data_IF_724210378348
#
_entry.id   IF_724210378348
#
_cell.length_a   1.000
_cell.length_b   1.000
_cell.length_c   1.000
_cell.angle_alpha   90.00
_cell.angle_beta   90.00
_cell.angle_gamma   90.00
#
_symmetry.space_group_name_H-M   'P 1'
#
loop_
_entity.id
_entity.type
_entity.pdbx_description
1 polymer ?
#
# COMPACT_ATOMS: atom_id res chain seq x y z
N UNK A 1 18.98 -13.38 9.58
CA UNK A 1 19.27 -12.84 10.76
C UNK A 1 18.48 -13.82 12.05
N UNK A 2 18.86 -13.92 13.37
CA UNK A 2 18.32 -14.73 14.27
C UNK A 2 17.19 -13.71 14.76
N UNK A 3 17.36 -12.29 14.41
CA UNK A 3 16.15 -11.61 15.35
C UNK A 3 14.85 -11.65 14.69
N UNK A 4 15.04 -12.03 12.90
CA UNK A 4 13.57 -11.85 12.38
C UNK A 4 14.18 -12.80 11.72
N UNK A 5 13.82 -14.51 11.81
CA UNK A 5 13.82 -15.53 11.17
C UNK A 5 12.95 -15.51 9.51
N UNK A 6 11.74 -14.96 9.78
CA UNK A 6 10.73 -15.30 8.77
C UNK A 6 11.00 -13.68 8.04
N UNK A 7 11.68 -12.50 8.13
CA UNK A 7 11.80 -11.49 7.10
C UNK A 7 12.03 -11.94 5.46
N UNK A 8 11.42 -11.71 4.65
CA UNK A 8 11.93 -11.80 3.10
C UNK A 8 13.00 -11.41 2.95
N UNK A 9 14.01 -12.35 2.52
CA UNK A 9 15.29 -12.85 2.05
C UNK A 9 16.03 -12.80 0.92
N UNK A 10 16.92 -12.54 0.35
CA UNK A 10 17.83 -13.27 -0.77
C UNK A 10 18.50 -14.31 -0.27
N UNK A 11 19.50 -14.46 -1.20
CA UNK A 11 19.80 -16.15 -1.15
C UNK A 11 21.16 -15.63 -0.01
N UNK A 12 21.50 -14.34 -0.06
CA UNK A 12 22.42 -13.87 0.97
C UNK A 12 21.99 -13.68 2.54
N UNK A 13 21.31 -13.47 2.43
CA UNK A 13 20.66 -13.39 3.86
C UNK A 13 20.36 -11.62 3.82
N UNK A 14 20.61 -10.95 2.97
CA UNK A 14 19.95 -9.73 2.91
C UNK A 14 18.71 -9.46 2.41
N UNK A 15 17.88 -8.27 3.15
CA UNK A 15 16.37 -8.09 2.86
C UNK A 15 15.70 -7.82 1.81
N UNK A 16 15.19 -8.44 0.68
CA UNK A 16 14.75 -7.70 -0.96
C UNK A 16 14.04 -6.22 -0.32
N UNK A 17 14.25 -5.71 -1.46
CA UNK A 17 14.25 -4.69 -1.64
C UNK A 17 13.18 -3.96 -2.95
N UNK A 18 12.43 -3.04 -2.97
CA UNK A 18 11.66 -2.29 -3.77
C UNK A 18 11.86 -0.66 -4.18
N UNK A 19 12.31 -0.59 -5.33
CA UNK A 19 12.10 0.92 -5.30
C UNK A 19 11.35 1.24 -6.57
N UNK A 20 10.74 2.45 -6.22
CA UNK A 20 9.64 3.17 -7.29
C UNK A 20 10.30 3.96 -8.28
N UNK A 21 9.47 3.75 -9.19
CA UNK A 21 9.76 4.82 -10.40
C UNK A 21 8.99 5.07 -11.01
N UNK A 22 8.71 5.46 -12.73
CA UNK A 22 7.29 6.25 -13.44
C UNK A 22 7.37 5.88 -14.73
N UNK A 23 6.75 6.70 -15.48
CA UNK A 23 6.71 6.09 -16.86
C UNK A 23 7.51 7.38 -17.88
N UNK A 24 7.59 7.10 -19.10
CA UNK A 24 8.37 7.78 -19.67
C UNK A 24 9.91 7.61 -20.03
N UNK A 25 10.87 8.34 -20.69
CA UNK A 25 11.93 8.19 -20.65
C UNK A 25 13.14 8.41 -19.19
N UNK A 26 12.87 9.39 -18.39
CA UNK A 26 13.05 9.44 -17.19
C UNK A 26 12.69 8.58 -16.25
N UNK A 27 11.77 7.51 -15.95
CA UNK A 27 11.29 6.82 -15.40
C UNK A 27 11.79 5.31 -16.01
N UNK A 28 12.25 5.06 -17.24
CA UNK A 28 12.86 4.34 -17.93
C UNK A 28 14.69 4.08 -17.24
N UNK A 29 15.12 5.24 -17.47
CA UNK A 29 16.63 5.84 -17.07
C UNK A 29 16.66 5.23 -15.72
N UNK A 30 15.54 5.93 -14.68
CA UNK A 30 15.66 5.22 -13.40
C UNK A 30 15.58 4.00 -12.94
N UNK A 31 14.42 3.83 -14.01
CA UNK A 31 14.36 1.58 -13.92
C UNK A 31 15.59 1.55 -14.16
N UNK A 32 16.27 1.50 -14.83
CA UNK A 32 17.21 0.57 -15.26
C UNK A 32 18.77 1.60 -14.15
N UNK A 33 18.60 2.38 -13.66
CA UNK A 33 19.67 2.23 -12.66
C UNK A 33 19.62 1.99 -11.34
N UNK A 34 18.09 1.62 -11.28
CA UNK A 34 17.58 0.79 -10.20
C UNK A 34 17.84 -0.47 -10.27
N UNK A 35 18.25 -1.20 -11.11
CA UNK A 35 18.28 -2.44 -12.07
C UNK A 35 20.01 -3.01 -11.56
N UNK A 36 20.99 -2.19 -11.98
CA UNK A 36 22.08 -1.68 -11.80
C UNK A 36 22.64 -1.51 -10.50
N UNK A 37 21.80 -0.72 -9.58
CA UNK A 37 22.21 -0.92 -8.35
C UNK A 37 21.49 -2.17 -7.28
N UNK A 38 20.72 -3.10 -7.82
CA UNK A 38 20.69 -4.45 -7.71
C UNK A 38 19.21 -4.41 -6.77
N UNK A 39 18.50 -3.98 -7.33
CA UNK A 39 16.80 -3.92 -6.89
C UNK A 39 16.55 -5.47 -6.63
N UNK A 40 15.56 -5.75 -6.08
CA UNK A 40 15.10 -7.51 -6.52
C UNK A 40 13.44 -6.66 -7.00
N UNK A 41 12.78 -5.59 -7.22
CA UNK A 41 11.52 -5.37 -7.53
C UNK A 41 11.76 -3.91 -7.92
N UNK A 42 11.58 -3.54 -8.92
CA UNK A 42 10.75 -1.53 -9.67
C UNK A 42 9.33 -1.74 -9.59
N UNK A 43 8.91 -0.84 -9.29
CA UNK A 43 7.13 -0.12 -9.00
C UNK A 43 7.25 0.54 -10.05
N UNK A 44 6.29 0.72 -11.17
CA UNK A 44 5.94 1.33 -11.44
C UNK A 44 4.60 1.79 -10.96
N UNK A 45 5.05 3.02 -10.25
CA UNK A 45 3.88 3.58 -9.08
C UNK A 45 3.41 4.86 -9.58
N UNK A 46 2.04 4.97 -10.45
CA UNK A 46 1.10 5.82 -10.61
C UNK A 46 0.09 5.97 -9.99
N UNK A 47 -0.92 7.69 -9.75
CA UNK A 47 -1.97 7.40 -9.38
C UNK A 47 -3.15 6.55 -10.24
N UNK A 48 -3.13 6.22 -11.62
CA UNK A 48 -3.52 5.49 -12.02
C UNK A 48 -3.12 4.70 -13.40
N UNK A 49 -2.83 3.68 -12.97
CA UNK A 49 -2.21 2.47 -13.57
C UNK A 49 -2.71 1.60 -14.95
N UNK A 50 -4.04 2.11 -15.48
CA UNK A 50 -4.84 1.74 -16.52
C UNK A 50 -4.56 2.99 -17.19
N UNK A 51 -3.13 2.95 -17.73
CA UNK A 51 -2.98 3.67 -19.08
C UNK A 51 -1.72 3.22 -19.97
N UNK A 52 -2.17 3.64 -21.02
CA UNK A 52 -1.35 2.98 -21.64
C UNK A 52 0.42 3.49 -21.35
N UNK A 53 0.63 5.01 -21.11
CA UNK A 53 1.95 4.95 -20.59
C UNK A 53 2.77 4.16 -19.55
N UNK A 54 2.11 3.52 -18.36
CA UNK A 54 2.55 2.28 -17.51
C UNK A 54 2.57 0.64 -18.11
N UNK A 55 1.30 0.83 -19.34
CA UNK A 55 1.60 -0.42 -19.81
C UNK A 55 2.75 -0.35 -20.70
N UNK A 56 3.24 0.70 -21.23
CA UNK A 56 4.74 0.90 -21.90
C UNK A 56 5.74 0.59 -21.24
N UNK A 57 5.87 1.17 -20.07
CA UNK A 57 6.96 1.27 -19.09
C UNK A 57 7.52 0.13 -19.02
N UNK A 58 6.40 -1.14 -18.23
CA UNK A 58 6.27 -2.22 -17.93
C UNK A 58 6.96 -3.02 -18.97
N UNK A 59 6.52 -3.12 -20.40
CA UNK A 59 6.83 -3.68 -20.88
C UNK A 59 8.32 -3.36 -21.49
N UNK A 60 8.41 -2.24 -21.78
CA UNK A 60 9.81 -1.44 -22.03
C UNK A 60 11.02 -2.13 -21.14
N UNK A 61 10.94 -2.36 -19.75
CA UNK A 61 11.80 -2.73 -18.84
C UNK A 61 12.21 -4.34 -19.09
N UNK A 62 10.55 -4.94 -19.06
CA UNK A 62 10.82 -6.38 -19.05
C UNK A 62 11.20 -6.81 -20.87
N UNK A 63 11.05 -6.49 -21.78
CA UNK A 63 12.20 -6.49 -22.96
C UNK A 63 13.57 -6.00 -22.71
N UNK A 64 14.15 -5.01 -22.10
CA UNK A 64 15.44 -5.43 -21.57
C UNK A 64 15.85 -6.20 -20.51
N UNK A 65 15.17 -6.31 -19.67
CA UNK A 65 15.48 -7.25 -18.36
C UNK A 65 14.03 -7.81 -17.94
N UNK A 66 14.35 -9.24 -18.01
CA UNK A 66 13.53 -10.14 -17.83
C UNK A 66 14.03 -10.74 -16.46
N UNK A 67 14.79 -10.41 -15.69
CA UNK A 67 15.65 -11.16 -14.43
C UNK A 67 14.64 -10.27 -13.11
N UNK A 68 14.43 -8.57 -13.42
CA UNK A 68 14.20 -7.86 -12.40
C UNK A 68 12.45 -8.17 -12.89
N UNK A 69 12.27 -8.17 -11.44
CA UNK A 69 10.61 -8.33 -10.89
C UNK A 69 9.72 -6.81 -11.42
N UNK A 70 9.02 -6.42 -12.06
CA UNK A 70 8.49 -5.32 -12.27
C UNK A 70 6.47 -5.19 -11.58
N UNK A 71 6.73 -4.56 -10.46
CA UNK A 71 5.22 -4.64 -10.13
C UNK A 71 4.78 -3.12 -10.67
N UNK A 72 3.35 -3.29 -11.37
CA UNK A 72 2.63 -1.97 -11.75
C UNK A 72 1.50 -1.67 -10.93
N UNK A 73 0.82 -0.61 -11.19
CA UNK A 73 -0.08 0.14 -10.21
C UNK A 73 -0.17 1.36 -10.04
N UNK A 74 -0.86 2.23 -9.51
CA UNK A 74 -2.46 1.24 -9.10
C UNK A 74 -3.62 1.23 -10.19
N UNK A 75 -4.77 0.27 -9.62
CA UNK A 75 -5.49 -0.14 -10.33
C UNK A 75 -6.46 -0.44 -9.24
N UNK A 76 -7.58 -1.08 -9.85
CA UNK A 76 -9.05 -1.01 -8.95
C UNK A 76 -9.99 -1.79 -9.22
N UNK A 77 -9.49 -1.95 -10.42
CA UNK A 77 -10.63 -2.84 -11.33
C UNK A 77 -9.98 -4.19 -12.17
N UNK A 78 -10.58 -5.06 -12.36
CA UNK A 78 -10.06 -6.88 -13.28
C UNK A 78 -9.70 -6.25 -14.34
N UNK A 79 -10.39 -5.63 -15.25
CA UNK A 79 -9.87 -4.90 -16.40
C UNK A 79 -8.62 -4.36 -16.42
N UNK A 80 -7.88 -3.41 -15.40
CA UNK A 80 -7.08 -2.70 -15.43
C UNK A 80 -5.76 -3.80 -14.93
N UNK A 81 -6.01 -4.31 -13.90
CA UNK A 81 -5.08 -5.42 -13.29
C UNK A 81 -4.76 -6.43 -14.68
N UNK A 82 -5.76 -7.11 -15.33
CA UNK A 82 -5.56 -7.48 -16.38
C UNK A 82 -4.70 -7.14 -17.67
N UNK A 83 -5.26 -5.76 -18.01
CA UNK A 83 -4.20 -4.81 -18.81
C UNK A 83 -2.42 -4.79 -18.52
N UNK A 84 -2.49 -4.60 -17.04
CA UNK A 84 -1.08 -4.67 -16.92
C UNK A 84 -0.11 -6.01 -16.71
N UNK A 85 -1.20 -7.16 -16.15
CA UNK A 85 -0.53 -8.89 -16.51
C UNK A 85 -0.17 -8.46 -17.63
N UNK A 86 -1.50 -8.11 -18.94
CA UNK A 86 -1.08 -8.62 -20.85
C UNK A 86 0.21 -7.79 -20.95
N UNK A 87 0.85 -6.42 -20.26
CA UNK A 87 1.92 -5.79 -20.41
C UNK A 87 3.64 -6.59 -20.17
N UNK A 88 3.26 -7.85 -19.24
CA UNK A 88 4.40 -8.48 -18.73
C UNK A 88 4.56 -7.68 -17.40
N UNK A 89 3.77 -7.26 -16.26
CA UNK A 89 3.67 -7.60 -15.03
C UNK A 89 4.27 -8.36 -14.19
N UNK A 90 4.86 -8.49 -13.40
CA UNK A 90 5.00 -9.57 -12.72
C UNK A 90 4.05 -9.54 -10.85
N UNK A 91 4.03 -8.33 -10.63
CA UNK A 91 2.36 -8.10 -9.45
C UNK A 91 2.12 -6.99 -9.96
N UNK A 92 0.92 -6.79 -8.99
CA UNK A 92 -0.41 -6.02 -9.19
C UNK A 92 -0.67 -4.71 -8.20
N UNK A 93 -0.17 -3.75 -8.40
CA UNK A 93 -0.55 -3.22 -7.08
C UNK A 93 -2.19 -2.23 -7.10
N UNK A 94 -2.51 -2.05 -6.16
CA UNK A 94 -4.37 -2.07 -6.12
C UNK A 94 -4.70 -1.09 -5.13
N UNK A 95 -5.38 -0.10 -5.04
CA UNK A 95 -5.76 1.06 -4.36
C UNK A 95 -5.77 2.25 -5.12
N UNK A 96 -7.03 2.72 -5.37
CA UNK A 96 -7.39 4.26 -5.75
C UNK A 96 -8.56 4.36 -4.38
N UNK A 97 -7.41 5.79 -3.84
CA UNK A 97 -8.03 6.60 -3.34
C UNK A 97 -8.29 6.27 -1.34
N UNK A 98 -7.74 5.01 -0.98
CA UNK A 98 -7.89 4.13 0.00
C UNK A 98 -6.85 5.23 0.58
N UNK A 99 -6.29 5.63 1.02
CA UNK A 99 -4.89 6.06 1.57
C UNK A 99 -5.55 6.99 2.68
N UNK A 100 -5.18 7.26 3.87
CA UNK A 100 -5.59 7.98 5.01
C UNK A 100 -5.45 9.96 4.81
N UNK A 101 -4.80 9.84 3.52
CA UNK A 101 -4.47 11.07 3.96
C UNK A 101 -4.18 11.44 1.96
N UNK A 102 -5.21 10.18 1.56
CA UNK A 102 -5.38 10.77 0.24
C UNK A 102 -7.18 11.20 0.17
N UNK A 103 -7.28 12.38 -0.90
CA UNK A 103 -8.06 12.99 -0.99
C UNK A 103 -8.77 12.84 -2.61
N UNK A 104 -8.09 12.00 -3.43
CA UNK A 104 -8.68 12.26 -4.69
C UNK A 104 -10.07 11.59 -4.48
N UNK A 105 -11.00 10.60 -4.05
CA UNK A 105 -11.83 10.17 -3.62
C UNK A 105 -13.13 11.29 -4.03
N UNK A 106 -12.81 12.63 -2.98
CA UNK A 106 -13.24 13.81 -3.09
C UNK A 106 -12.83 15.16 -4.08
N UNK A 107 -11.77 15.01 -4.01
CA UNK A 107 -11.30 16.15 -5.58
C UNK A 107 -11.73 15.47 -7.03
N UNK A 108 -11.21 14.03 -7.03
CA UNK A 108 -11.37 13.69 -8.57
C UNK A 108 -12.87 13.35 -8.42
N UNK A 109 -13.27 12.70 -7.38
CA UNK A 109 -14.71 12.21 -7.56
C UNK A 109 -14.53 10.45 -8.28
N UNK A 110 -13.10 10.06 -7.75
CA UNK A 110 -12.69 8.56 -8.51
C UNK A 110 -12.28 7.52 -7.25
N UNK A 111 -12.55 6.04 -7.22
CA UNK A 111 -12.12 5.62 -6.12
C UNK A 111 -13.07 4.41 -5.87
N UNK A 112 -12.61 3.23 -5.65
CA UNK A 112 -13.18 2.08 -5.07
C UNK A 112 -12.89 1.52 -4.17
N UNK A 113 -13.91 1.24 -2.92
CA UNK A 113 -13.32 0.42 -1.97
C UNK A 113 -12.54 -0.72 -1.99
N UNK A 114 -12.08 -0.50 -1.53
CA UNK A 114 -10.78 -0.68 -0.84
C UNK A 114 -10.84 -2.56 -1.19
N UNK A 115 -11.85 -3.58 -0.67
CA UNK A 115 -11.97 -4.92 -0.47
C UNK A 115 -12.43 -5.10 -1.74
N UNK A 116 -13.32 -4.60 -2.05
CA UNK A 116 -13.88 -4.85 -3.69
C UNK A 116 -12.71 -4.59 -4.48
N UNK A 117 -11.86 -3.54 -4.34
CA UNK A 117 -10.64 -3.10 -5.82
C UNK A 117 -9.75 -4.43 -5.34
N UNK A 118 -9.37 -4.91 -4.18
CA UNK A 118 -8.88 -6.31 -4.10
C UNK A 118 -9.33 -7.40 -4.93
N UNK A 119 -10.65 -7.65 -4.82
CA UNK A 119 -11.23 -8.90 -5.36
C UNK A 119 -11.25 -8.88 -6.42
N UNK A 120 -12.15 -7.25 -7.36
CA UNK A 120 -11.79 -7.40 -8.82
C UNK A 120 -10.39 -7.47 -9.54
N UNK A 121 -9.62 -7.22 -8.76
CA UNK A 121 -8.21 -6.91 -9.18
C UNK A 121 -7.28 -8.07 -9.71
N UNK A 122 -7.20 -9.36 -8.18
CA UNK A 122 -7.35 -10.44 -8.36
C UNK A 122 -7.75 -11.64 -9.10
N UNK A 123 -8.94 -11.31 -9.47
CA UNK A 123 -9.81 -11.94 -10.61
C UNK A 123 -8.99 -12.24 -11.68
N UNK A 124 -8.80 -10.14 -12.34
CA UNK A 124 -7.99 -10.04 -12.95
C UNK A 124 -7.32 -10.21 -13.31
N UNK A 125 -6.05 -10.55 -12.44
CA UNK A 125 -4.32 -10.80 -12.27
C UNK A 125 -4.35 -12.24 -12.60
N UNK A 126 -5.32 -13.20 -12.05
CA UNK A 126 -5.50 -14.68 -12.27
C UNK A 126 -3.84 -14.67 -11.10
N UNK A 127 -3.03 -15.60 -11.87
CA UNK A 127 -2.01 -16.22 -10.81
C UNK A 127 -1.20 -15.41 -10.52
N UNK A 128 -0.94 -14.06 -11.11
CA UNK A 128 0.42 -12.98 -10.81
C UNK A 128 -0.55 -12.38 -9.81
N UNK A 129 0.73 -12.12 -8.57
CA UNK A 129 0.23 -11.60 -7.20
C UNK A 129 -0.01 -9.98 -7.01
N UNK A 130 -1.46 -9.83 -6.51
CA UNK A 130 -1.66 -8.41 -5.71
C UNK A 130 -1.27 -8.38 -4.34
N UNK A 131 -1.07 -6.90 -4.91
CA UNK A 131 -0.22 -5.86 -3.37
C UNK A 131 -1.47 -4.89 -3.00
N UNK A 132 -2.41 -5.23 -1.66
CA UNK A 132 -3.08 -4.30 -1.30
C UNK A 132 -2.79 -3.37 -0.52
N UNK A 133 -2.91 -2.10 -1.52
CA UNK A 133 -1.88 -0.58 -1.13
C UNK A 133 -3.06 0.08 -0.70
N UNK A 134 -2.49 0.42 0.71
CA UNK A 134 -3.66 1.55 1.72
C UNK A 134 -4.91 1.16 2.22
N UNK A 135 -5.90 2.03 2.81
CA UNK A 135 -6.59 1.31 3.47
C UNK A 135 -6.67 0.66 4.91
N UNK A 136 -5.60 -0.02 5.45
CA UNK A 136 -5.02 -0.69 6.41
C UNK A 136 -5.02 0.40 7.74
N UNK A 137 -5.25 0.37 8.41
CA UNK A 137 -5.53 0.82 9.28
C UNK A 137 -5.51 0.06 11.00
N UNK A 138 -6.19 -0.80 11.32
CA UNK A 138 -6.33 -2.25 11.83
C UNK A 138 -5.00 -3.48 11.58
N UNK A 139 -4.94 -4.78 12.11
CA UNK A 139 -4.43 -5.35 11.46
C UNK A 139 -5.43 -6.46 10.98
N UNK A 140 -7.21 -6.16 11.81
CA UNK A 140 -8.26 -6.80 10.59
C UNK A 140 -7.98 -6.52 9.95
N UNK A 141 -8.16 -5.45 9.09
CA UNK A 141 -7.78 -4.52 7.61
C UNK A 141 -6.89 -5.41 7.14
N UNK A 142 -5.29 -5.67 7.23
CA UNK A 142 -4.69 -6.66 6.57
C UNK A 142 -5.18 -7.95 6.55
N UNK A 143 -5.78 -8.71 7.69
CA UNK A 143 -6.07 -10.01 7.71
C UNK A 143 -7.56 -9.89 6.35
N UNK A 144 -8.27 -9.06 6.47
CA UNK A 144 -9.28 -9.46 4.91
C UNK A 144 -8.84 -8.71 3.97
N UNK A 145 -7.80 -8.13 3.74
CA UNK A 145 -7.27 -7.70 2.61
C UNK A 145 -6.70 -8.90 1.90
N UNK A 146 -5.68 -9.96 3.01
CA UNK A 146 -5.46 -11.63 2.61
C UNK A 146 -6.10 -12.48 2.14
N UNK A 147 -7.42 -12.10 3.25
CA UNK A 147 -8.65 -13.12 3.06
C UNK A 147 -9.15 -12.91 1.05
N UNK A 148 -9.47 -11.71 1.10
CA UNK A 148 -9.48 -11.11 -0.42
C UNK A 148 -8.93 -11.67 -1.49
N UNK A 149 -7.74 -12.23 -1.12
CA UNK A 149 -6.70 -13.14 -2.52
C UNK A 149 -5.73 -12.04 -2.57
N UNK A 150 -5.17 -10.83 -1.57
CA UNK A 150 -4.20 -10.26 -1.79
C UNK A 150 -2.92 -11.16 -1.38
N UNK A 151 -1.80 -11.06 -1.95
CA UNK A 151 -0.68 -11.59 -1.24
C UNK A 151 0.27 -10.85 -0.41
N UNK A 152 0.28 -9.81 -0.54
CA UNK A 152 0.98 -9.19 0.50
C UNK A 152 0.18 -7.57 0.37
N UNK A 153 0.60 -6.78 1.50
CA UNK A 153 -0.04 -5.61 1.68
C UNK A 153 0.76 -4.37 1.76
N UNK A 154 0.05 -2.93 1.27
CA UNK A 154 1.75 -1.98 1.53
C UNK A 154 0.88 -0.95 2.84
N UNK A 155 1.63 -0.63 3.20
CA UNK A 155 1.22 0.04 5.05
C UNK A 155 1.75 1.89 5.05
N UNK A 156 1.31 2.51 4.58
CA UNK A 156 1.60 4.14 4.67
C UNK A 156 1.44 4.35 6.55
N UNK A 157 0.35 5.01 6.61
CA UNK A 157 -0.23 5.41 7.63
C UNK A 157 0.27 4.59 9.50
N UNK A 158 0.03 3.47 8.97
CA UNK A 158 0.31 2.57 9.79
C UNK A 158 1.86 2.56 10.54
N UNK A 159 2.60 2.42 9.76
CA UNK A 159 4.23 3.02 10.05
C UNK A 159 5.17 4.10 10.19
N UNK A 160 4.52 5.54 9.62
CA UNK A 160 4.21 6.35 9.59
C UNK A 160 4.63 7.28 10.71
N UNK A 161 4.45 6.59 11.64
CA UNK A 161 4.58 7.09 13.26
C UNK A 161 6.08 6.55 14.20
N UNK A 162 6.39 5.54 13.00
CA UNK A 162 7.77 5.13 13.70
C UNK A 162 8.81 6.17 13.64
N UNK A 163 9.84 4.99 14.82
CA UNK A 163 11.43 6.11 14.78
C UNK A 163 11.97 5.64 13.34
N UNK A 164 11.71 4.56 13.09
CA UNK A 164 12.31 3.88 11.83
C UNK A 164 11.68 5.17 10.24
N UNK A 165 10.71 5.80 10.17
CA UNK A 165 10.27 6.91 9.17
C UNK A 165 10.59 7.95 9.52
N UNK A 166 10.77 8.52 8.46
CA UNK A 166 11.05 9.84 8.54
C UNK A 166 10.29 11.09 8.99
N UNK A 167 10.56 12.20 9.41
CA UNK A 167 9.75 13.36 10.04
C UNK A 167 10.18 13.14 11.54
N UNK A 168 10.00 14.79 11.91
CA UNK A 168 10.42 14.89 13.00
C UNK A 168 8.99 14.55 14.26
N UNK A 169 9.48 14.20 15.49
CA UNK A 169 8.65 14.11 16.50
C UNK A 169 8.37 15.67 17.24
N UNK A 170 7.04 15.59 16.88
CA UNK A 170 6.45 17.24 17.65
C UNK A 170 5.60 16.91 18.63
N UNK A 171 5.65 17.82 19.79
CA UNK A 171 4.83 17.56 21.11
C UNK A 171 3.87 18.53 20.58
N UNK A 172 2.52 17.67 20.88
CA UNK A 172 1.08 19.04 20.61
C UNK A 172 0.25 18.10 21.42
N UNK A 173 0.21 18.99 22.68
CA UNK A 173 -0.84 18.71 23.39
C UNK A 173 -1.00 17.36 24.92
N UNK A 174 0.68 17.38 24.79
CA UNK A 174 1.26 16.40 25.79
C UNK A 174 1.34 14.73 25.10
N UNK A 175 0.70 15.11 24.01
CA UNK A 175 1.08 13.78 22.79
C UNK A 175 2.67 13.71 22.26
N UNK A 176 2.82 12.94 21.58
CA UNK A 176 3.83 12.80 20.42
C UNK A 176 3.19 12.31 19.16
N UNK A 177 3.66 13.20 18.19
CA UNK A 177 3.24 12.82 17.05
C UNK A 177 4.84 12.77 16.12
N UNK A 178 4.31 12.61 14.49
CA UNK A 178 5.23 12.60 13.78
C UNK A 178 4.75 13.49 12.45
N UNK A 179 5.09 14.13 11.63
CA UNK A 179 4.62 14.55 10.67
C UNK A 179 4.26 13.66 9.39
N UNK A 180 3.55 13.82 8.77
CA UNK A 180 2.98 12.67 7.70
C UNK A 180 2.10 13.78 6.80
N UNK A 181 2.54 13.18 5.23
CA UNK A 181 2.03 13.76 4.22
C UNK A 181 1.56 12.94 2.72
N UNK A 182 0.50 13.07 2.06
CA UNK A 182 0.09 12.10 1.15
C UNK A 182 1.62 12.80 -0.28
N UNK A 183 1.38 11.42 -0.84
CA UNK A 183 2.04 12.31 -2.21
C UNK A 183 1.58 13.14 -3.24
N UNK A 184 0.08 13.17 -2.92
CA UNK A 184 -0.35 14.39 -3.87
C UNK A 184 -0.89 15.25 -3.17
N UNK A 185 0.28 15.58 -2.00
CA UNK A 185 0.29 17.27 -1.18
C UNK A 185 0.98 17.76 -1.66
N UNK A 186 0.72 18.95 -1.97
CA UNK A 186 1.27 20.65 -2.58
C UNK A 186 2.92 20.28 -2.13
N UNK A 187 3.33 19.89 -0.90
CA UNK A 187 4.44 20.16 -0.51
C UNK A 187 5.02 19.09 -1.32
N UNK A 188 4.72 17.23 -1.39
CA UNK A 188 5.15 16.26 -1.66
C UNK A 188 4.98 16.70 -3.61
N UNK A 189 4.66 17.14 -4.10
CA UNK A 189 4.39 17.57 -5.73
C UNK A 189 5.48 18.49 -5.84
N UNK A 190 5.55 19.61 -5.12
CA UNK A 190 6.53 20.19 -5.26
C UNK A 190 8.10 20.37 -5.43
N UNK A 191 8.21 18.81 -4.62
CA UNK A 191 9.36 18.05 -4.58
C UNK A 191 9.65 16.90 -5.73
N UNK A 192 8.82 16.92 -6.95
CA UNK A 192 8.63 15.87 -7.77
C UNK A 192 7.62 14.92 -7.91
N UNK A 193 6.70 14.21 -6.79
CA UNK A 193 5.95 13.46 -6.74
C UNK A 193 4.46 14.42 -8.16
N UNK A 194 4.69 15.13 -8.71
CA UNK A 194 3.78 15.85 -9.60
C UNK A 194 3.37 14.83 -10.82
N UNK A 195 4.65 13.92 -10.87
CA UNK A 195 4.49 13.03 -12.03
C UNK A 195 3.90 12.13 -12.17
N UNK A 196 3.74 11.73 -10.34
CA UNK A 196 2.47 10.15 -10.18
C UNK A 196 1.21 10.72 -10.80
N UNK A 197 0.76 12.33 -10.58
CA UNK A 197 -0.15 12.91 -11.19
C UNK A 197 -0.71 12.92 -12.38
N UNK A 198 0.57 13.11 -13.18
CA UNK A 198 0.20 13.39 -14.42
C UNK A 198 0.29 15.23 -14.35
N UNK A 199 0.83 15.61 -13.43
CA UNK A 199 1.17 17.23 -13.45
C UNK A 199 2.58 17.71 -13.33
N UNK A 200 3.64 16.59 -13.98
CA UNK A 200 4.64 17.42 -14.11
C UNK A 200 4.84 18.68 -14.58
N UNK A 201 4.21 18.77 -15.45
CA UNK A 201 4.58 20.52 -16.21
C UNK A 201 3.68 21.00 -16.11
N UNK A 202 2.77 21.18 -14.84
CA UNK A 202 2.17 22.26 -14.21
C UNK A 202 3.10 23.23 -13.33
N UNK A 203 2.88 24.44 -13.61
CA UNK A 203 3.32 25.22 -12.42
C UNK A 203 2.94 25.20 -11.38
N UNK A 204 3.48 25.35 -10.30
CA UNK A 204 3.40 24.84 -8.94
C UNK A 204 2.44 25.71 -8.41
N UNK A 205 1.37 27.04 -8.82
CA UNK A 205 0.45 27.75 -8.25
C UNK A 205 -0.82 27.07 -9.53
N UNK A 206 -0.20 26.40 -9.76
CA UNK A 206 -1.34 24.95 -11.05
C UNK A 206 -1.34 24.34 -10.39
N UNK A 207 -0.96 23.64 -9.42
CA UNK A 207 -1.04 22.18 -9.01
C UNK A 207 -2.77 21.89 -8.56
N UNK A 208 -3.37 21.18 -8.88
CA UNK A 208 -4.14 20.06 -8.11
C UNK A 208 -3.96 18.88 -7.02
N UNK A 209 -4.07 19.45 -6.55
CA UNK A 209 -3.62 18.17 -5.09
C UNK A 209 -4.80 17.46 -4.80
N UNK A 210 -4.34 16.28 -4.41
CA UNK A 210 -5.20 15.02 -4.32
C UNK A 210 -4.43 14.37 -3.11
N UNK A 211 -3.69 15.30 -2.02
CA UNK A 211 -3.39 14.66 -0.83
C UNK A 211 -3.34 15.76 0.06
N UNK A 212 -3.14 15.63 1.58
CA UNK A 212 -2.92 16.37 2.32
C UNK A 212 -1.63 15.99 3.46
N UNK A 213 -1.27 17.10 3.93
CA UNK A 213 -0.11 17.31 4.78
C UNK A 213 -0.91 17.21 6.04
N UNK A 214 -0.32 16.55 7.54
CA UNK A 214 -0.66 16.15 8.37
C UNK A 214 0.10 15.67 9.73
N UNK A 215 -0.55 14.82 10.24
CA UNK A 215 0.46 14.32 11.32
C UNK A 215 -0.19 13.30 12.22
N UNK A 216 0.92 11.95 12.64
CA UNK A 216 0.02 11.11 12.88
C UNK A 216 0.66 10.46 14.02
N UNK A 217 0.12 9.95 15.22
CA UNK A 217 0.40 9.33 16.80
C UNK A 217 1.69 8.87 16.41
N UNK A 218 2.51 9.00 17.19
CA UNK A 218 4.20 8.53 17.68
C UNK A 218 3.96 7.16 18.49
N UNK A 219 4.44 6.23 18.03
CA UNK A 219 4.12 4.55 17.87
C UNK A 219 5.65 3.52 18.22
N UNK A 220 6.49 4.52 18.13
CA UNK A 220 7.34 3.66 19.04
C UNK A 220 8.34 3.02 17.27
N UNK A 221 8.85 1.92 18.04
CA UNK A 221 9.42 1.05 16.68
C UNK A 221 8.77 0.46 15.67
N UNK A 222 9.05 0.11 14.72
CA UNK A 222 8.47 -0.34 13.22
C UNK A 222 8.17 -1.75 14.11
N UNK A 223 8.91 -2.18 14.17
CA UNK A 223 9.28 -4.34 14.71
C UNK A 223 7.61 -4.33 15.42
N UNK A 224 7.64 -2.96 16.41
CA UNK A 224 6.73 -3.65 17.52
C UNK A 224 5.12 -3.43 16.72
N UNK A 225 5.06 -2.18 15.80
CA UNK A 225 3.58 -2.27 14.93
C UNK A 225 3.78 -3.13 14.12
N UNK A 226 4.76 -3.52 13.35
CA UNK A 226 4.39 -5.06 12.58
C UNK A 226 3.82 -6.54 13.30
N UNK A 227 4.79 -6.56 14.49
CA UNK A 227 4.39 -7.64 15.50
C UNK A 227 2.65 -7.40 15.67
N UNK A 228 2.14 -6.36 16.00
CA UNK A 228 1.01 -6.20 16.11
C UNK A 228 0.31 -6.88 15.09
N UNK A 229 0.41 -5.76 13.64
CA UNK A 229 -0.36 -6.61 12.48
C UNK A 229 -0.52 -7.95 11.82
N UNK A 230 0.88 -8.51 12.20
CA UNK A 230 0.85 -10.11 11.84
C UNK A 230 0.35 -10.88 13.06
N UNK A 231 0.66 -10.31 14.31
CA UNK A 231 -0.11 -10.84 15.25
C UNK A 231 -1.58 -11.46 14.82
N UNK A 232 -2.14 -10.18 14.57
CA UNK A 232 -3.78 -9.85 13.83
C UNK A 232 -3.88 -10.22 13.22
N UNK A 233 -2.88 -10.92 11.83
CA UNK A 233 -3.42 -12.01 10.94
C UNK A 233 -3.76 -13.47 11.45
N UNK A 234 -2.35 -13.29 12.26
CA UNK A 234 -2.31 -14.97 12.82
C UNK A 234 -3.44 -15.63 13.36
N UNK A 235 -3.78 -14.26 14.38
CA UNK A 235 -5.51 -14.58 15.22
C UNK A 235 -6.51 -14.99 13.99
N UNK A 236 -6.61 -13.65 13.04
CA UNK A 236 -7.61 -14.20 11.98
C UNK A 236 -7.65 -15.70 11.34
N UNK A 237 -6.69 -16.12 10.60
CA UNK A 237 -5.89 -17.55 10.69
C UNK A 237 -6.18 -18.65 11.22
N UNK A 238 -6.43 -18.61 12.78
CA UNK A 238 -6.78 -19.44 13.34
C UNK A 238 -8.47 -19.31 13.51
N UNK A 239 -8.79 -18.60 13.62
CA UNK A 239 -10.31 -18.11 13.46
C UNK A 239 -11.25 -18.79 12.30
N UNK A 240 -10.24 -18.76 11.35
CA UNK A 240 -11.04 -19.23 9.92
C UNK A 240 -10.30 -20.53 10.00
N UNK A 241 -9.44 -20.79 10.74
CA UNK A 241 -9.06 -22.74 10.35
C UNK A 241 -7.97 -22.59 9.26
N UNK A 242 -7.43 -21.71 8.99
CA UNK A 242 -6.05 -21.61 7.85
C UNK A 242 -4.65 -21.72 8.43
N UNK A 243 -3.82 -22.62 8.09
CA UNK A 243 -2.92 -22.92 8.59
C UNK A 243 -1.61 -22.22 7.67
N UNK A 244 -2.14 -21.74 6.59
CA UNK A 244 -1.21 -20.91 5.77
C UNK A 244 -1.87 -19.55 5.01
N UNK A 245 -1.19 -18.99 4.66
CA UNK A 245 -1.26 -17.81 3.75
C UNK A 245 -2.26 -18.06 2.35
N UNK A 246 -1.54 -18.80 1.72
CA UNK A 246 -2.05 -19.63 0.78
C UNK A 246 -3.77 -20.13 0.91
N UNK A 247 -4.14 -20.76 1.49
CA UNK A 247 -5.11 -21.25 2.18
C UNK A 247 -6.05 -20.32 2.29
N UNK A 248 -5.82 -19.24 3.11
CA UNK A 248 -6.59 -17.76 3.84
C UNK A 248 -6.93 -16.95 2.67
N UNK A 249 -6.15 -16.97 1.24
CA UNK A 249 -6.65 -16.21 -0.07
C UNK A 249 -7.50 -16.64 -0.54
N UNK A 250 -8.07 -18.05 -0.51
CA UNK A 250 -9.41 -18.30 -1.01
C UNK A 250 -10.01 -18.95 0.06
N UNK A 251 -10.18 -18.89 1.21
CA UNK A 251 -10.95 -19.83 1.71
C UNK A 251 -12.33 -19.29 3.29
N UNK A 252 -11.79 -18.11 2.68
CA UNK A 252 -12.55 -17.61 4.22
C UNK A 252 -13.67 -16.90 3.22
N UNK A 253 -14.92 -16.56 4.43
CA UNK A 253 -16.02 -15.68 3.55
C UNK A 253 -16.12 -14.31 3.92
N UNK A 254 -17.24 -13.72 3.48
CA UNK A 254 -17.00 -12.07 3.85
C UNK A 254 -18.70 -11.88 4.47
N UNK A 255 -19.02 -11.19 5.26
CA UNK A 255 -20.40 -10.49 5.01
C UNK A 255 -20.93 -9.10 5.61
N UNK A 256 -21.38 -8.85 4.74
CA UNK A 256 -21.53 -7.47 4.38
C UNK A 256 -22.20 -6.93 5.52
N UNK A 257 -21.72 -6.04 6.14
CA UNK A 257 -22.91 -5.10 7.32
C UNK A 257 -22.97 -3.85 7.34
N UNK A 258 -23.60 -3.11 7.43
CA UNK A 258 -24.18 -1.87 7.98
C UNK A 258 -23.11 -1.25 9.18
N UNK A 259 -23.85 0.26 8.72
CA UNK A 259 -23.17 0.94 9.74
C UNK A 259 -23.50 1.21 11.17
N UNK A 260 -24.36 0.51 11.17
CA UNK A 260 -24.76 -0.48 13.00
C UNK A 260 -24.06 -1.59 13.22
N UNK A 261 -23.67 -2.22 12.34
CA UNK A 261 -23.07 -3.54 12.34
C UNK A 261 -21.25 -3.09 12.26
N UNK A 262 -20.94 -2.27 12.05
CA UNK A 262 -19.70 -1.29 12.04
C UNK A 262 -19.64 -0.57 13.07
N UNK A 263 -20.25 0.04 13.70
CA UNK A 263 -20.60 0.45 15.39
C UNK A 263 -20.09 -0.58 16.34
N UNK A 264 -21.08 -1.70 16.03
CA UNK A 264 -20.99 -2.88 17.02
C UNK A 264 -19.73 -3.79 17.04
N UNK A 265 -18.95 -3.70 15.75
CA UNK A 265 -17.86 -4.25 15.76
C UNK A 265 -16.96 -3.16 16.65
N UNK A 266 -16.79 -2.32 16.95
CA UNK A 266 -16.06 -1.52 18.16
C UNK A 266 -16.69 -1.49 18.71
N UNK A 267 -15.65 -1.54 19.91
CA UNK A 267 -15.57 -1.04 21.61
C UNK A 267 -16.81 -0.33 21.63
N UNK A 268 -18.10 -0.59 22.13
CA UNK A 268 -19.14 -0.05 22.32
C UNK A 268 -19.74 -0.18 23.93
N UNK A 269 -20.24 1.09 24.57
CA UNK A 269 -20.76 1.07 25.94
C UNK A 269 -20.32 0.79 26.95
N UNK A 270 -18.77 1.10 27.23
CA UNK A 270 -17.89 1.04 27.96
C UNK A 270 -16.91 2.46 27.36
N UNK A 271 -16.33 3.03 28.83
CA UNK A 271 -15.39 3.91 28.44
C UNK A 271 -13.80 3.69 29.02
N UNK A 272 -13.02 4.00 27.66
CA UNK A 272 -11.78 3.30 27.53
C UNK A 272 -10.97 3.86 28.67
N UNK A 273 -10.52 3.05 29.94
CA UNK A 273 -9.30 3.31 30.60
C UNK A 273 -7.97 3.08 30.27
N UNK A 274 -7.59 2.09 29.47
CA UNK A 274 -6.49 2.06 29.25
C UNK A 274 -7.02 1.49 27.62
N UNK A 275 -6.11 2.01 26.61
CA UNK A 275 -6.04 1.69 25.91
C UNK A 275 -5.08 0.39 25.08
N UNK A 276 -5.47 -0.74 24.52
CA UNK A 276 -4.50 -1.56 23.39
C UNK A 276 -2.97 -0.95 22.59
N UNK A 277 -2.02 -1.42 22.80
CA UNK A 277 -1.26 -1.25 21.55
C UNK A 277 -1.66 -1.19 19.66
N UNK A 278 -3.47 -2.74 19.51
CA UNK A 278 -3.33 -2.29 18.36
C UNK A 278 -4.31 -2.04 18.38
N UNK A 279 -5.29 -1.13 19.39
CA UNK A 279 -6.68 -0.71 19.52
C UNK A 279 -6.63 0.77 19.63
N UNK A 280 -6.43 1.70 19.04
CA UNK A 280 -6.92 3.36 19.84
C UNK A 280 -7.93 3.93 19.27
N UNK A 281 -8.71 4.67 19.45
CA UNK A 281 -10.14 5.59 19.04
C UNK A 281 -9.33 6.75 18.61
N UNK A 282 -8.75 7.05 17.20
CA UNK A 282 -8.35 8.00 16.89
C UNK A 282 -8.79 9.73 17.20
#
# INVERSE_FOLDING_TARGET
SVLNPLACKDELGRLRVAAASTVGDEGYERSMALVDAGVDMVVIDTAHGHSEGVARAVARIKNQSNEVQVVAGNVATAEAARALVDAGADAIKVGIGPGSICTTRIVAGVGVPQLTAIMDAVRGAGDVPVIADGGIKFSGDFAKAIAAGASCAMVGSAIAGTDESPGEVILYQGRSFKSYRGMGSLGAMARGSADRYFQKDAATDKLVPEGIEGQVPYKGSASAVIHQLVGGLRAAMGYTGNATVAEMRGGCQFVRITGAGLKESHVHDVQITRESPNYRLG
#
